data_IF_310219244625
#
_entry.id   IF_310219244625
#
_cell.length_a   1.000
_cell.length_b   1.000
_cell.length_c   1.000
_cell.angle_alpha   90.00
_cell.angle_beta   90.00
_cell.angle_gamma   90.00
#
_symmetry.space_group_name_H-M   'P 1'
#
loop_
_entity.id
_entity.type
_entity.pdbx_description
1 polymer ?
#
# COMPACT_ATOMS: atom_id res chain seq x y z
N UNK A 1 14.83 -6.70 -0.48
CA UNK A 1 13.83 -6.45 -1.88
C UNK A 1 13.35 -7.66 -2.59
N UNK A 2 12.85 -8.63 -1.56
CA UNK A 2 12.28 -9.63 -1.74
C UNK A 2 10.77 -9.59 -0.78
N UNK A 3 10.68 -8.76 -0.32
CA UNK A 3 9.36 -8.14 0.62
C UNK A 3 8.27 -7.90 -0.25
N UNK A 4 8.42 -7.38 -1.32
CA UNK A 4 7.30 -7.09 -2.35
C UNK A 4 6.66 -8.87 -3.12
N UNK A 5 7.80 -9.54 -3.35
CA UNK A 5 7.36 -10.97 -3.56
C UNK A 5 7.03 -11.33 -2.67
N UNK A 6 7.13 -11.56 -1.75
CA UNK A 6 6.77 -12.26 -0.18
C UNK A 6 5.52 -12.26 0.13
N UNK A 7 5.19 -10.43 0.07
CA UNK A 7 4.11 -10.49 0.52
C UNK A 7 3.02 -9.50 -0.53
N UNK A 8 1.78 -9.99 -0.70
CA UNK A 8 0.62 -9.33 -1.84
C UNK A 8 0.74 -8.08 -1.22
N UNK A 9 1.68 -7.17 -2.21
CA UNK A 9 0.69 -5.74 -2.32
C UNK A 9 -0.18 -5.50 -2.83
N UNK A 10 -1.18 -4.23 -2.23
CA UNK A 10 -2.43 -3.84 -2.82
C UNK A 10 -2.34 -2.53 -2.80
N UNK A 11 -2.73 -2.46 -4.40
CA UNK A 11 -2.85 -0.98 -5.13
C UNK A 11 -4.26 -0.43 -4.70
N UNK A 12 -4.45 0.25 -3.51
CA UNK A 12 -6.15 0.81 -3.49
C UNK A 12 -6.47 1.46 -4.34
N UNK A 13 -7.20 1.47 -5.09
CA UNK A 13 -7.90 2.70 -6.03
C UNK A 13 -9.56 3.02 -5.57
N UNK A 14 -10.05 2.20 -4.41
CA UNK A 14 -10.89 2.18 -3.76
C UNK A 14 -11.17 2.64 -1.65
N UNK A 15 -11.73 2.82 -0.93
CA UNK A 15 -11.96 2.52 0.33
C UNK A 15 -13.11 2.56 0.43
N UNK A 16 -13.65 1.68 0.85
CA UNK A 16 -15.43 1.13 1.39
C UNK A 16 -15.75 1.44 0.18
N UNK A 17 -15.66 0.61 -0.92
CA UNK A 17 -16.77 0.59 -2.61
C UNK A 17 -15.90 2.32 -3.08
N UNK A 18 -15.99 3.01 -2.30
CA UNK A 18 -15.54 4.76 -3.01
C UNK A 18 -14.31 4.91 -3.42
N UNK A 19 -14.50 5.98 -4.63
CA UNK A 19 -12.83 6.24 -4.72
C UNK A 19 -12.09 7.11 -3.76
N UNK A 20 -10.65 6.46 -3.38
CA UNK A 20 -10.48 7.39 -2.19
C UNK A 20 -9.66 8.73 -2.61
N UNK A 21 -10.38 9.61 -2.10
CA UNK A 21 -10.54 11.03 -2.10
C UNK A 21 -8.74 11.88 -1.81
N UNK A 22 -8.11 12.53 -2.75
CA UNK A 22 -6.92 13.02 -2.99
C UNK A 22 -6.52 13.70 -1.41
N UNK A 23 -7.29 14.03 -0.53
CA UNK A 23 -6.55 14.88 0.33
C UNK A 23 -7.00 13.51 1.25
N UNK A 24 -6.93 12.17 1.56
CA UNK A 24 -7.12 11.68 2.60
C UNK A 24 -6.02 10.68 2.23
N UNK A 25 -5.77 10.10 1.02
CA UNK A 25 -4.79 8.67 0.96
C UNK A 25 -4.86 8.35 -0.89
N UNK A 26 -5.79 9.22 -1.62
CA UNK A 26 -6.33 9.05 -2.94
C UNK A 26 -5.06 9.94 -4.21
N UNK A 27 -4.87 9.28 -5.64
CA UNK A 27 -6.30 8.23 -5.68
C UNK A 27 -5.36 7.06 -6.05
N UNK A 28 -4.56 6.46 -5.44
CA UNK A 28 -3.84 5.41 -5.57
C UNK A 28 -3.21 5.39 -4.06
N UNK A 29 -3.34 4.60 -3.38
CA UNK A 29 -2.57 3.83 -2.10
C UNK A 29 -2.03 2.50 -2.60
N UNK A 30 -0.93 2.65 -2.05
CA UNK A 30 0.37 0.97 -2.16
C UNK A 30 0.30 0.66 -0.78
N UNK A 31 -0.26 -0.23 -0.06
CA UNK A 31 -0.41 -0.90 1.13
C UNK A 31 -0.11 -2.43 0.87
N UNK A 32 0.74 -2.83 2.54
CA UNK A 32 0.86 -4.12 2.66
C UNK A 32 -0.54 -4.52 3.28
N UNK A 33 -0.83 -6.33 3.20
CA UNK A 33 -2.26 -6.68 3.72
C UNK A 33 -1.76 -6.70 5.41
N UNK A 34 -1.79 -5.70 5.95
CA UNK A 34 -1.23 -5.95 7.57
C UNK A 34 -1.92 -7.15 8.38
N UNK A 35 -2.99 -7.55 7.90
CA UNK A 35 -4.20 -8.76 7.95
C UNK A 35 -3.63 -9.87 7.85
N UNK A 36 -2.66 -10.31 7.04
CA UNK A 36 -2.23 -11.16 6.15
C UNK A 36 -1.00 -11.80 7.14
N UNK A 37 -0.22 -10.95 7.83
CA UNK A 37 0.98 -11.66 8.88
C UNK A 37 1.07 -10.17 10.01
N UNK A 38 1.15 -11.24 10.95
CA UNK A 38 1.48 -10.30 12.16
C UNK A 38 2.78 -9.56 11.88
N UNK A 39 3.91 -9.61 11.45
CA UNK A 39 5.13 -9.30 10.77
C UNK A 39 4.64 -8.09 10.28
N UNK A 40 3.72 -7.72 9.22
CA UNK A 40 3.76 -6.58 8.70
C UNK A 40 2.88 -5.40 9.83
N UNK A 41 2.43 -5.61 10.82
CA UNK A 41 1.91 -4.89 11.49
C UNK A 41 3.09 -4.34 12.10
N UNK A 42 4.35 -3.47 11.83
CA UNK A 42 5.14 -3.34 12.55
C UNK A 42 5.27 -1.48 11.45
N UNK A 43 6.22 -0.67 12.40
CA UNK A 43 6.14 0.54 11.35
C UNK A 43 7.19 0.66 10.37
N UNK A 44 7.91 -0.32 10.04
CA UNK A 44 8.26 -0.11 9.25
C UNK A 44 7.51 -0.52 7.44
N UNK A 45 6.33 -1.35 7.98
CA UNK A 45 5.70 -1.92 6.69
C UNK A 45 4.56 -0.67 6.51
N UNK A 46 3.97 0.25 7.55
CA UNK A 46 3.27 1.78 7.27
C UNK A 46 3.86 2.46 7.09
N UNK A 47 5.06 2.85 7.01
CA UNK A 47 6.09 3.76 6.24
C UNK A 47 6.45 3.22 5.10
N UNK A 48 6.52 2.10 4.90
CA UNK A 48 6.62 1.69 3.16
C UNK A 48 4.81 1.57 2.39
N UNK A 49 4.21 1.73 3.03
CA UNK A 49 2.95 2.12 2.45
C UNK A 49 2.93 3.26 2.25
N UNK A 50 2.79 3.65 0.52
CA UNK A 50 2.66 5.18 0.23
C UNK A 50 1.62 5.68 -0.61
N UNK A 51 1.10 6.55 -0.23
CA UNK A 51 -0.02 7.37 -0.53
C UNK A 51 0.46 8.65 -1.95
N UNK A 52 -0.14 8.91 -2.78
CA UNK A 52 -0.07 9.62 -3.89
C UNK A 52 0.77 9.31 -4.96
N UNK A 53 0.88 7.86 -5.17
CA UNK A 53 1.69 7.36 -6.28
C UNK A 53 1.95 7.95 -7.31
N UNK A 54 3.18 8.31 -7.91
CA UNK A 54 3.38 9.24 -9.40
C UNK A 54 4.06 8.52 -9.87
N UNK A 55 4.85 7.70 -9.99
CA UNK A 55 5.40 7.03 -10.58
C UNK A 55 5.64 5.44 -9.61
N UNK A 56 6.04 4.46 -10.32
CA UNK A 56 6.39 3.21 -10.04
C UNK A 56 7.31 2.55 -11.02
N UNK A 57 8.68 2.30 -10.51
CA UNK A 57 9.59 1.95 -11.35
C UNK A 57 10.15 0.29 -10.90
N UNK A 58 10.28 -0.23 -11.90
CA UNK A 58 10.11 -2.30 -11.51
C UNK A 58 11.74 -2.31 -12.51
N UNK A 59 12.15 -3.40 -11.61
CA UNK A 59 13.53 -3.56 -11.92
C UNK A 59 13.37 -5.28 -12.00
#
# INVERSE_FOLDING_TARGET
MDDTTKYKLVVARLLDDKAIPVREKGPLFVVYNFDSAAELRTSTYYERSIWQLKALEVQ
#
